data_IF_143711354915
#
_entry.id   IF_143711354915
#
_cell.length_a   1.000
_cell.length_b   1.000
_cell.length_c   1.000
_cell.angle_alpha   90.00
_cell.angle_beta   90.00
_cell.angle_gamma   90.00
#
_symmetry.space_group_name_H-M   'P 1'
#
loop_
_entity.id
_entity.type
_entity.pdbx_description
1 polymer ?
#
# COMPACT_ATOMS: atom_id res chain seq x y z
N UNK A 1 -1.76 5.12 -13.29
CA UNK A 1 -1.87 3.84 -14.27
C UNK A 1 -1.73 2.52 -14.04
N UNK A 2 -2.30 2.45 -12.83
CA UNK A 2 -2.92 0.98 -12.61
C UNK A 2 -3.60 0.17 -13.55
N UNK A 3 -4.04 0.36 -14.46
CA UNK A 3 -4.82 -0.39 -15.60
C UNK A 3 -4.12 -1.71 -16.20
N UNK A 4 -3.17 -0.88 -16.46
CA UNK A 4 -1.94 -1.82 -17.30
C UNK A 4 -1.68 -3.42 -16.35
N UNK A 5 -2.18 -3.29 -15.63
CA UNK A 5 -1.67 -4.55 -14.37
C UNK A 5 -2.81 -5.67 -14.11
N UNK A 6 -3.93 -5.03 -15.19
CA UNK A 6 -5.11 -5.58 -15.29
C UNK A 6 -5.65 -6.32 -16.12
N UNK A 7 -4.72 -6.06 -17.81
CA UNK A 7 -4.73 -6.43 -19.35
C UNK A 7 -4.29 -7.78 -18.86
N UNK A 8 -3.35 -8.65 -17.75
CA UNK A 8 -3.58 -10.13 -18.27
C UNK A 8 -4.37 -11.30 -17.55
N UNK A 9 -4.95 -10.18 -16.67
CA UNK A 9 -6.45 -10.50 -16.13
C UNK A 9 -7.67 -10.88 -17.47
N UNK A 10 -7.66 -9.97 -17.93
CA UNK A 10 -8.78 -9.94 -19.77
C UNK A 10 -8.30 -10.66 -20.60
N UNK A 11 -7.09 -10.99 -20.09
CA UNK A 11 -6.22 -11.49 -21.35
C UNK A 11 -6.74 -13.14 -21.20
N UNK A 12 -6.84 -13.71 -19.69
CA UNK A 12 -7.53 -14.95 -19.09
C UNK A 12 -8.70 -15.29 -19.54
N UNK A 13 -9.57 -14.48 -19.76
CA UNK A 13 -10.92 -14.70 -20.26
C UNK A 13 -12.07 -14.00 -18.80
N UNK A 14 -11.35 -13.25 -18.23
CA UNK A 14 -12.27 -12.95 -17.08
C UNK A 14 -12.99 -11.69 -17.66
N UNK A 15 -14.62 -11.93 -17.47
CA UNK A 15 -15.62 -11.28 -18.11
C UNK A 15 -15.22 -9.81 -16.98
N UNK A 16 -15.82 -8.47 -17.85
CA UNK A 16 -15.64 -7.39 -17.50
C UNK A 16 -16.20 -7.30 -16.01
N UNK A 17 -18.01 -8.00 -16.33
CA UNK A 17 -18.30 -7.50 -14.97
C UNK A 17 -18.02 -8.06 -13.86
N UNK A 18 -17.67 -9.27 -13.80
CA UNK A 18 -16.57 -9.88 -12.89
C UNK A 18 -15.80 -9.29 -11.97
N UNK A 19 -14.81 -8.41 -13.11
CA UNK A 19 -14.10 -8.23 -12.64
C UNK A 19 -14.45 -6.49 -11.85
N UNK A 20 -15.46 -5.69 -12.69
CA UNK A 20 -15.83 -4.50 -11.59
C UNK A 20 -16.53 -5.05 -10.47
N UNK A 21 -17.10 -6.04 -10.68
CA UNK A 21 -17.99 -6.60 -8.86
C UNK A 21 -17.08 -7.14 -7.88
N UNK A 22 -15.64 -7.32 -8.01
CA UNK A 22 -14.81 -7.59 -7.73
C UNK A 22 -14.25 -6.44 -7.01
N UNK A 23 -13.70 -5.62 -7.86
CA UNK A 23 -13.17 -4.26 -7.84
C UNK A 23 -13.93 -3.28 -6.99
N UNK A 24 -15.53 -3.62 -6.94
CA UNK A 24 -16.59 -2.88 -5.96
C UNK A 24 -16.44 -3.33 -4.75
N UNK A 25 -16.56 -4.41 -4.17
CA UNK A 25 -16.23 -5.25 -3.32
C UNK A 25 -15.22 -4.96 -2.64
N UNK A 26 -14.09 -5.03 -3.21
CA UNK A 26 -12.52 -4.29 -2.70
C UNK A 26 -12.71 -2.82 -2.63
N UNK A 27 -13.16 -2.10 -3.03
CA UNK A 27 -13.25 -0.51 -3.34
C UNK A 27 -14.23 0.02 -1.34
N UNK A 28 -14.97 -1.10 -1.40
CA UNK A 28 -16.09 -1.02 0.00
C UNK A 28 -15.16 -1.57 1.46
N UNK A 29 -14.51 -2.79 1.02
CA UNK A 29 -13.41 -3.10 2.18
C UNK A 29 -12.39 -1.82 2.23
N UNK A 30 -11.43 -1.12 1.52
CA UNK A 30 -10.66 -0.23 1.31
C UNK A 30 -11.10 0.99 2.27
N UNK A 31 -12.69 1.25 2.50
CA UNK A 31 -13.36 2.25 2.76
C UNK A 31 -13.34 2.21 4.13
N UNK A 32 -14.20 1.16 4.43
CA UNK A 32 -13.72 0.77 6.60
C UNK A 32 -12.56 0.55 6.96
N UNK A 33 -11.55 -0.13 6.44
CA UNK A 33 -10.31 0.00 6.70
C UNK A 33 -9.88 1.34 7.12
N UNK A 34 -10.28 1.99 6.75
CA UNK A 34 -9.83 3.51 6.44
C UNK A 34 -10.22 3.81 7.76
N UNK A 35 -10.83 3.64 8.69
CA UNK A 35 -11.32 4.35 10.25
C UNK A 35 -10.11 4.16 11.36
N UNK A 36 -10.34 5.39 11.95
CA UNK A 36 -9.63 5.69 13.36
C UNK A 36 -10.06 5.26 14.52
N UNK A 37 -11.85 4.40 14.15
CA UNK A 37 -13.12 4.85 15.59
C UNK A 37 -13.32 3.08 15.57
N UNK A 38 -12.77 2.44 14.93
CA UNK A 38 -12.52 0.76 14.85
C UNK A 38 -11.58 0.26 15.68
N UNK A 39 -11.41 0.06 16.68
CA UNK A 39 -10.84 -0.73 17.36
C UNK A 39 -9.95 -2.36 16.78
N UNK A 40 -8.95 -2.60 17.57
CA UNK A 40 -8.19 -3.85 17.22
C UNK A 40 -9.70 -4.90 17.11
N UNK A 41 -9.93 -5.84 16.21
CA UNK A 41 -10.65 -6.84 16.29
C UNK A 41 -10.18 -8.19 16.53
N UNK A 42 -8.94 -8.24 17.25
CA UNK A 42 -8.95 -9.53 17.71
C UNK A 42 -8.54 -10.74 16.57
N UNK A 43 -9.00 -11.93 17.01
CA UNK A 43 -8.88 -12.98 16.11
C UNK A 43 -9.19 -13.03 14.41
N UNK A 44 -9.77 -11.97 14.14
CA UNK A 44 -10.04 -11.54 12.97
C UNK A 44 -8.64 -11.27 11.85
N UNK A 45 -7.98 -10.26 13.00
CA UNK A 45 -7.00 -9.74 12.61
C UNK A 45 -5.34 -10.91 12.09
N UNK A 46 -6.39 -12.46 12.66
CA UNK A 46 -5.24 -13.42 12.05
C UNK A 46 -5.35 -13.19 10.43
N UNK A 47 -6.31 -13.20 9.87
CA UNK A 47 -6.68 -13.46 8.33
C UNK A 47 -6.79 -12.58 7.57
N UNK A 48 -7.25 -11.55 8.20
CA UNK A 48 -7.79 -10.00 7.28
C UNK A 48 -7.07 -8.86 7.90
N UNK A 49 -7.07 -8.14 7.03
CA UNK A 49 -6.48 -6.96 7.04
C UNK A 49 -7.70 -5.75 7.77
N UNK A 50 -7.50 -5.06 9.26
CA UNK A 50 -8.25 -4.30 10.08
C UNK A 50 -7.99 -2.70 9.61
N UNK A 51 -9.04 -1.91 10.08
CA UNK A 51 -8.71 -0.59 10.35
C UNK A 51 -7.21 -0.95 11.24
N UNK A 52 -7.14 -1.20 12.42
CA UNK A 52 -5.44 -1.30 12.78
C UNK A 52 -4.67 -1.79 11.99
N UNK A 53 -4.59 -2.68 11.47
CA UNK A 53 -3.52 -2.67 10.42
C UNK A 53 -3.32 -2.33 9.72
N UNK A 54 -4.15 -1.76 9.54
CA UNK A 54 -4.10 -0.55 8.39
C UNK A 54 -3.87 1.09 8.45
N UNK A 55 -4.06 1.33 10.26
CA UNK A 55 -3.25 2.73 10.70
C UNK A 55 -2.06 2.64 10.08
N UNK A 56 -1.44 1.35 10.59
CA UNK A 56 0.22 0.96 10.60
C UNK A 56 0.65 1.47 9.04
N UNK A 57 0.05 0.69 8.21
CA UNK A 57 0.21 0.34 6.92
C UNK A 57 0.15 2.46 6.64
N UNK A 58 -0.60 3.18 7.42
CA UNK A 58 -0.27 4.74 6.45
C UNK A 58 0.42 5.68 8.02
N UNK A 59 1.10 4.28 8.80
CA UNK A 59 1.79 5.65 10.05
C UNK A 59 3.35 5.83 9.14
N UNK A 60 3.85 6.59 9.66
CA UNK A 60 5.80 7.04 8.89
C UNK A 60 6.45 6.52 10.00
N UNK A 61 5.89 6.28 11.31
CA UNK A 61 6.39 6.00 12.69
C UNK A 61 7.37 4.83 12.14
N UNK A 62 9.09 4.96 12.89
CA UNK A 62 10.17 4.54 12.17
C UNK A 62 9.58 2.44 11.93
N UNK A 63 9.08 2.47 13.17
CA UNK A 63 8.52 0.64 13.27
C UNK A 63 7.46 0.40 12.18
N UNK A 64 7.06 1.23 11.95
CA UNK A 64 5.72 0.91 10.95
C UNK A 64 5.77 0.94 9.17
N UNK A 65 7.07 1.61 9.38
CA UNK A 65 7.70 1.24 7.99
C UNK A 65 7.57 0.60 7.14
N UNK A 66 7.37 0.28 6.01
CA UNK A 66 7.31 -0.90 5.46
C UNK A 66 6.33 -1.93 5.68
N UNK A 67 5.18 -1.97 6.29
CA UNK A 67 4.33 -2.98 7.19
C UNK A 67 3.28 -2.90 6.68
N UNK A 68 2.37 -3.96 6.63
CA UNK A 68 0.97 -4.55 6.29
C UNK A 68 0.74 -3.93 5.03
N UNK A 69 0.95 -4.23 3.81
CA UNK A 69 1.35 -4.33 2.23
C UNK A 69 -0.40 -4.77 2.20
N UNK A 70 -0.76 -5.51 2.47
CA UNK A 70 -1.99 -6.18 2.15
C UNK A 70 -3.35 -5.34 2.38
N UNK A 71 -4.08 -5.71 1.13
CA UNK A 71 -5.13 -4.84 1.14
C UNK A 71 -6.25 -5.42 1.51
N UNK A 72 -6.59 -7.10 1.58
CA UNK A 72 -7.56 -7.26 1.94
C UNK A 72 -7.12 -8.69 3.22
N UNK A 73 -6.04 -9.40 2.86
CA UNK A 73 -5.62 -10.46 3.68
C UNK A 73 -4.37 -10.26 4.05
N UNK A 74 -4.34 -9.87 5.54
CA UNK A 74 -2.82 -10.32 6.42
C UNK A 74 -1.91 -10.69 6.27
N UNK A 75 -2.45 -12.37 5.76
CA UNK A 75 -1.65 -13.37 5.99
C UNK A 75 -0.40 -13.09 4.80
N UNK A 76 -0.75 -12.31 3.93
CA UNK A 76 0.72 -12.23 3.12
C UNK A 76 1.28 -11.43 3.64
N UNK A 77 1.05 -10.12 4.15
CA UNK A 77 2.30 -9.67 5.38
C UNK A 77 3.10 -10.85 6.83
N UNK A 78 2.46 -11.62 7.01
CA UNK A 78 2.76 -12.85 7.78
C UNK A 78 3.56 -13.55 7.19
N UNK A 79 3.17 -14.14 5.93
CA UNK A 79 4.35 -15.24 5.06
C UNK A 79 5.46 -14.06 4.78
N UNK A 80 5.15 -12.69 4.58
CA UNK A 80 6.93 -12.36 4.14
C UNK A 80 7.63 -11.52 4.95
N UNK A 81 7.00 -11.43 6.02
CA UNK A 81 7.60 -10.90 7.51
C UNK A 81 7.56 -9.51 7.51
N UNK A 82 6.29 -8.72 6.59
CA UNK A 82 6.17 -7.14 6.79
C UNK A 82 4.96 -7.12 7.62
N UNK A 83 4.35 -8.18 8.20
CA UNK A 83 3.37 -8.08 9.35
C UNK A 83 4.25 -7.33 10.57
N UNK A 84 2.81 -6.16 10.85
CA UNK A 84 2.92 -5.32 11.97
C UNK A 84 2.36 -5.40 12.52
N UNK A 85 2.02 -5.37 14.31
CA UNK A 85 0.48 -5.20 14.88
C UNK A 85 0.55 -3.65 15.78
N UNK A 86 -0.15 -3.13 15.43
CA UNK A 86 -0.38 -1.55 15.91
C UNK A 86 -0.06 -1.44 17.39
N UNK A 87 0.97 -0.44 17.95
CA UNK A 87 1.13 -0.89 19.71
C UNK A 87 0.34 0.43 20.13
N UNK A 88 -0.13 0.02 20.90
CA UNK A 88 -0.98 0.76 22.38
C UNK A 88 -0.07 1.96 22.61
N UNK A 89 1.17 1.53 22.83
CA UNK A 89 2.25 2.60 23.24
C UNK A 89 2.82 3.58 22.50
N UNK A 90 2.99 3.12 20.88
CA UNK A 90 3.13 3.90 19.65
C UNK A 90 2.00 4.41 18.34
N UNK A 91 1.32 5.36 19.04
CA UNK A 91 0.23 6.02 18.09
C UNK A 91 0.66 6.32 16.67
N UNK A 92 0.09 5.82 15.83
CA UNK A 92 0.30 5.88 14.48
C UNK A 92 0.31 7.79 13.94
N UNK A 93 1.13 8.02 13.79
CA UNK A 93 1.80 9.19 12.59
C UNK A 93 1.41 9.38 11.61
N UNK A 94 0.42 10.19 10.68
CA UNK A 94 0.34 9.91 9.29
C UNK A 94 0.51 10.60 8.80
N UNK A 95 1.17 10.75 7.44
CA UNK A 95 1.59 11.33 6.33
C UNK A 95 3.09 10.51 5.58
N UNK A 96 3.89 11.36 5.13
CA UNK A 96 4.82 11.14 4.04
C UNK A 96 6.35 11.68 4.51
N UNK A 97 6.85 10.63 4.35
CA UNK A 97 8.45 11.24 5.06
C UNK A 97 9.09 12.18 4.24
N UNK A 98 9.38 13.47 4.10
CA UNK A 98 9.53 14.13 3.37
C UNK A 98 8.56 14.87 2.36
N UNK A 99 8.23 16.09 2.36
CA UNK A 99 7.19 16.55 2.49
C UNK A 99 7.52 17.55 0.47
N UNK A 100 6.76 17.22 -0.53
CA UNK A 100 6.94 17.99 -2.03
C UNK A 100 7.25 19.50 -1.89
N UNK A 101 6.74 20.08 -1.24
CA UNK A 101 6.64 21.59 -0.66
C UNK A 101 6.07 22.19 -1.81
N UNK A 102 5.45 21.86 -2.59
CA UNK A 102 4.70 22.01 -4.21
C UNK A 102 3.52 21.93 -3.78
N UNK A 103 2.16 22.78 -4.87
CA UNK A 103 0.96 22.59 -5.49
C UNK A 103 1.08 22.72 -6.54
N UNK A 104 2.24 22.62 -7.36
CA UNK A 104 2.46 22.27 -8.85
C UNK A 104 1.84 20.81 -8.95
N UNK A 105 0.32 20.30 -9.70
CA UNK A 105 -0.03 18.87 -10.01
C UNK A 105 0.52 18.88 -10.64
N UNK A 106 1.57 18.64 -11.63
CA UNK A 106 2.46 18.34 -12.86
C UNK A 106 3.75 17.55 -12.28
N UNK A 107 4.35 18.28 -11.45
CA UNK A 107 5.22 17.82 -10.39
C UNK A 107 5.24 16.59 -9.49
N UNK A 108 4.01 17.22 -8.63
CA UNK A 108 3.35 15.89 -7.58
C UNK A 108 3.77 14.42 -8.41
N UNK A 109 3.07 14.59 -9.74
CA UNK A 109 3.02 13.06 -10.24
C UNK A 109 3.76 13.00 -11.06
N UNK A 110 4.61 13.45 -11.31
CA UNK A 110 5.95 13.29 -12.21
C UNK A 110 7.49 13.09 -11.37
N UNK A 111 7.57 13.60 -10.63
CA UNK A 111 8.60 13.72 -9.61
C UNK A 111 9.46 12.33 -8.86
N UNK A 112 8.59 11.79 -8.52
CA UNK A 112 8.80 10.19 -8.60
C UNK A 112 9.65 9.58 -9.74
N UNK A 113 8.84 9.75 -10.91
CA UNK A 113 9.63 8.78 -12.16
C UNK A 113 11.16 10.05 -12.31
N UNK A 114 10.90 10.78 -12.40
CA UNK A 114 12.19 11.57 -12.75
C UNK A 114 13.33 11.25 -11.86
N UNK A 115 13.09 10.85 -10.29
CA UNK A 115 13.75 10.77 -9.40
C UNK A 115 14.48 8.92 -9.79
N UNK A 116 13.43 8.40 -9.96
CA UNK A 116 13.79 6.69 -10.27
C UNK A 116 15.00 6.75 -11.72
N UNK A 117 14.48 7.88 -12.56
CA UNK A 117 15.11 7.70 -13.90
C UNK A 117 16.60 8.29 -13.86
N UNK A 118 16.65 9.10 -12.80
CA UNK A 118 18.20 9.96 -12.58
C UNK A 118 18.88 8.49 -11.81
N UNK A 119 18.65 7.83 -10.70
CA UNK A 119 19.01 6.74 -9.76
C UNK A 119 19.45 5.57 -10.98
N UNK A 120 18.24 5.09 -11.94
CA UNK A 120 19.12 4.49 -12.99
C UNK A 120 19.84 5.01 -13.79
N UNK A 121 19.84 6.24 -14.38
CA UNK A 121 21.11 6.77 -15.04
C UNK A 121 22.44 6.94 -14.69
N UNK A 122 22.70 7.53 -13.33
CA UNK A 122 23.45 7.20 -12.29
C UNK A 122 24.02 6.34 -11.15
N UNK A 123 23.08 4.97 -11.81
CA UNK A 123 23.72 4.05 -10.86
C UNK A 123 25.24 3.22 -11.93
N UNK A 124 26.27 3.06 -11.22
CA UNK A 124 27.16 2.09 -11.64
C UNK A 124 27.56 0.89 -11.43
N UNK A 125 26.27 0.23 -11.41
CA UNK A 125 26.17 -1.52 -11.64
C UNK A 125 25.51 -1.80 -11.85
N UNK A 126 24.93 -2.77 -12.77
CA UNK A 126 23.35 -3.20 -12.98
C UNK A 126 22.34 -3.73 -11.70
N UNK A 127 23.17 -3.79 -10.65
CA UNK A 127 22.16 -4.13 -9.56
C UNK A 127 21.67 -3.27 -8.91
N UNK A 128 22.28 -2.25 -9.04
CA UNK A 128 21.74 -0.81 -8.23
C UNK A 128 20.51 -0.27 -9.43
N UNK A 129 20.88 -0.30 -10.86
CA UNK A 129 19.93 0.37 -11.54
C UNK A 129 18.24 -0.74 -11.31
N UNK A 130 18.25 -1.76 -10.82
CA UNK A 130 16.84 -2.90 -10.76
C UNK A 130 16.82 -3.47 -9.06
N UNK A 131 17.59 -3.23 -8.24
CA UNK A 131 17.19 -3.26 -6.92
C UNK A 131 17.85 -2.37 -6.10
#
# INVERSE_FOLDING_TARGET
>A
MTWVFFIPVFLLGVPSFVFVSVASINLIYQFWVHSEHIPKLGWYEKFFVTASNHRVHHAQNDNYIDKNYGGVFIIWDRMFGTFKEEDESEAPIYGIRGTLNTFNPIWANLHIYISMAKDIWYAQSWKDKFF
#
